data_IF_014603539444
#
_entry.id   IF_014603539444
#
_cell.length_a   1.000
_cell.length_b   1.000
_cell.length_c   1.000
_cell.angle_alpha   90.00
_cell.angle_beta   90.00
_cell.angle_gamma   90.00
#
_symmetry.space_group_name_H-M   'P 1'
#
loop_
_entity.id
_entity.type
_entity.pdbx_description
1 polymer ?
#
# COMPACT_ATOMS: atom_id res chain seq x y z
N UNK A 1 14.90 -17.07 13.09
CA UNK A 1 14.17 -16.79 11.94
C UNK A 1 15.09 -16.07 11.28
N UNK A 2 14.82 -16.67 9.55
CA UNK A 2 14.82 -16.52 8.56
C UNK A 2 13.53 -15.39 7.49
N UNK A 3 14.32 -14.46 7.01
CA UNK A 3 13.19 -13.34 6.03
C UNK A 3 13.87 -13.61 4.64
N UNK A 4 12.78 -14.03 3.98
CA UNK A 4 12.99 -13.81 2.32
C UNK A 4 12.05 -13.01 1.72
N UNK A 5 12.69 -11.95 1.00
CA UNK A 5 11.73 -11.29 0.37
C UNK A 5 12.68 -10.71 -1.13
N UNK A 6 12.35 -9.99 -2.18
CA UNK A 6 12.66 -9.58 -3.25
C UNK A 6 14.03 -8.32 -2.68
N UNK A 7 15.32 -8.42 -2.13
CA UNK A 7 15.97 -7.66 -1.64
C UNK A 7 16.68 -6.93 -2.50
N UNK A 8 16.93 -6.76 -4.00
CA UNK A 8 17.31 -5.90 -5.11
C UNK A 8 16.26 -5.59 -5.93
N UNK A 9 14.91 -5.15 -5.71
CA UNK A 9 13.76 -4.53 -6.26
C UNK A 9 13.34 -3.93 -5.51
N UNK A 10 12.82 -2.40 -5.91
CA UNK A 10 12.16 -1.23 -4.77
C UNK A 10 10.59 -1.75 -5.17
N UNK A 11 10.09 -2.30 -4.61
CA UNK A 11 8.70 -2.72 -4.73
C UNK A 11 8.19 -2.30 -3.58
N UNK A 12 7.04 -2.36 -3.30
CA UNK A 12 6.09 -2.82 -1.97
C UNK A 12 6.12 -3.19 -1.38
N UNK A 13 6.60 -4.68 -1.75
CA UNK A 13 6.73 -5.53 -1.17
C UNK A 13 8.44 -5.98 -0.34
N UNK A 14 9.13 -5.12 -0.77
CA UNK A 14 10.60 -4.51 -0.35
C UNK A 14 10.77 -3.71 0.90
N UNK A 15 10.14 -2.54 0.69
CA UNK A 15 9.67 -1.52 1.61
C UNK A 15 9.01 -2.54 2.74
N UNK A 16 8.01 -2.76 2.97
CA UNK A 16 7.14 -3.32 3.43
C UNK A 16 8.31 -4.74 4.54
N UNK A 17 9.00 -5.36 4.11
CA UNK A 17 9.73 -6.46 4.38
C UNK A 17 10.98 -5.86 4.97
N UNK A 18 11.68 -4.71 4.58
CA UNK A 18 12.57 -4.19 5.41
C UNK A 18 12.61 -3.66 6.50
N UNK A 19 11.23 -2.47 6.95
CA UNK A 19 10.57 -1.78 8.02
C UNK A 19 10.26 -2.89 8.81
N UNK A 20 9.21 -4.13 8.62
CA UNK A 20 9.57 -5.68 9.75
C UNK A 20 10.62 -5.64 10.16
N UNK A 21 11.89 -6.16 9.40
CA UNK A 21 13.25 -6.07 9.73
C UNK A 21 13.90 -5.24 10.39
N UNK A 22 13.86 -4.16 10.18
CA UNK A 22 14.46 -2.75 10.63
C UNK A 22 13.67 -2.64 12.53
N UNK A 23 12.05 -2.79 12.32
CA UNK A 23 11.87 -2.89 13.32
C UNK A 23 11.78 -4.00 14.64
N UNK A 24 12.31 -5.37 13.99
CA UNK A 24 11.73 -6.18 14.93
C UNK A 24 13.62 -6.41 15.50
N UNK A 25 14.96 -5.85 14.23
CA UNK A 25 16.48 -5.36 14.90
C UNK A 25 16.30 -4.53 16.09
N UNK A 26 15.21 -3.66 15.78
CA UNK A 26 15.58 -2.28 16.86
C UNK A 26 15.17 -2.71 18.32
N UNK A 27 14.18 -3.27 18.10
CA UNK A 27 13.12 -3.51 19.46
C UNK A 27 14.06 -4.81 19.94
N UNK A 28 14.77 -5.88 19.37
CA UNK A 28 15.65 -6.75 19.66
C UNK A 28 14.43 -7.90 19.93
N UNK A 29 13.45 -8.14 19.50
CA UNK A 29 12.66 -9.16 19.27
C UNK A 29 13.17 -10.60 18.89
N UNK A 30 13.74 -10.68 17.83
CA UNK A 30 14.06 -11.93 17.50
C UNK A 30 15.61 -12.22 16.54
N UNK A 31 16.40 -12.73 16.52
CA UNK A 31 17.39 -13.09 15.63
C UNK A 31 16.94 -13.10 14.21
N UNK A 32 17.13 -12.10 13.61
CA UNK A 32 16.44 -12.11 12.05
C UNK A 32 17.88 -12.53 11.25
N UNK A 33 17.69 -13.44 9.88
CA UNK A 33 18.59 -13.26 8.94
C UNK A 33 17.56 -13.37 7.99
N UNK A 34 17.94 -12.35 6.82
CA UNK A 34 18.18 -12.06 5.59
C UNK A 34 18.51 -12.95 4.09
N UNK A 35 17.72 -12.87 3.26
CA UNK A 35 17.70 -14.00 2.14
C UNK A 35 17.07 -13.11 0.81
N UNK A 36 17.89 -13.38 0.33
CA UNK A 36 17.18 -12.61 -1.19
C UNK A 36 16.37 -13.85 -1.80
N UNK A 37 14.80 -13.53 -2.57
CA UNK A 37 14.22 -14.27 -3.09
C UNK A 37 14.86 -15.55 -4.47
N UNK A 38 16.28 -15.22 -5.13
CA UNK A 38 16.58 -15.64 -6.35
C UNK A 38 17.52 -17.06 -5.57
N UNK A 39 17.87 -16.29 -4.13
CA UNK A 39 19.00 -17.65 -3.41
C UNK A 39 18.14 -18.49 -2.91
N UNK A 40 16.70 -18.55 -2.42
CA UNK A 40 16.17 -19.27 -1.67
C UNK A 40 15.90 -20.33 -2.08
N UNK A 41 16.17 -21.08 -3.34
CA UNK A 41 15.56 -22.02 -3.64
C UNK A 41 16.96 -23.26 -3.76
N UNK A 42 18.20 -22.55 -3.56
CA UNK A 42 19.51 -23.02 -3.25
C UNK A 42 20.39 -22.75 -2.15
N UNK A 43 19.15 -22.18 -0.99
CA UNK A 43 19.51 -22.45 0.59
C UNK A 43 19.53 -23.15 1.57
N UNK A 44 20.29 -23.67 1.70
CA UNK A 44 20.07 -25.38 2.93
C UNK A 44 20.88 -24.98 4.14
N UNK A 45 19.87 -24.46 4.84
CA UNK A 45 20.57 -24.12 5.83
C UNK A 45 20.93 -25.72 6.92
N UNK A 46 22.13 -24.93 7.95
CA UNK A 46 23.05 -26.07 8.52
C UNK A 46 21.90 -26.50 10.08
N UNK A 47 20.92 -25.79 10.32
CA UNK A 47 19.93 -25.56 11.14
C UNK A 47 18.23 -25.27 10.66
N UNK A 48 17.31 -25.90 11.48
CA UNK A 48 16.37 -25.50 10.80
C UNK A 48 15.90 -23.79 11.57
N UNK A 49 15.16 -23.40 10.71
CA UNK A 49 14.62 -21.70 10.87
C UNK A 49 13.18 -21.86 10.68
N UNK A 50 12.21 -21.12 11.67
CA UNK A 50 10.94 -20.31 10.96
C UNK A 50 11.11 -19.70 10.11
N UNK A 51 10.66 -19.79 8.82
CA UNK A 51 11.28 -19.35 7.64
C UNK A 51 9.57 -18.36 7.01
N UNK A 52 10.15 -16.91 6.93
CA UNK A 52 8.92 -15.89 6.57
C UNK A 52 8.91 -15.77 4.58
N UNK A 53 8.05 -15.95 4.17
CA UNK A 53 8.07 -15.31 2.33
C UNK A 53 7.27 -14.17 2.34
N UNK A 54 8.01 -13.16 2.10
CA UNK A 54 7.01 -12.01 1.68
C UNK A 54 7.71 -11.26 0.11
N UNK A 55 6.62 -11.32 -0.91
CA UNK A 55 5.34 -11.99 -0.62
C UNK A 55 5.47 -13.24 -1.25
N UNK A 56 4.40 -14.21 -0.95
CA UNK A 56 4.70 -15.91 -0.94
C UNK A 56 4.27 -16.37 -1.98
N UNK A 57 3.21 -15.94 -2.75
CA UNK A 57 2.84 -16.02 -4.42
C UNK A 57 3.68 -15.60 -5.29
N UNK A 58 4.15 -14.54 -5.33
CA UNK A 58 4.77 -14.10 -5.97
C UNK A 58 6.12 -14.79 -6.28
N UNK A 59 6.87 -15.13 -5.05
CA UNK A 59 8.26 -16.00 -5.33
C UNK A 59 8.18 -17.07 -5.90
N UNK A 60 6.87 -18.23 -5.38
CA UNK A 60 6.93 -19.28 -5.92
C UNK A 60 6.32 -18.77 -7.57
N UNK A 61 5.50 -18.48 -7.90
CA UNK A 61 5.06 -17.76 -9.40
C UNK A 61 6.27 -17.77 -9.90
N UNK A 62 7.07 -17.06 -9.64
CA UNK A 62 8.37 -16.35 -10.78
C UNK A 62 9.10 -17.82 -10.77
N UNK A 63 9.38 -18.38 -9.47
CA UNK A 63 10.57 -19.75 -9.45
C UNK A 63 9.94 -20.72 -10.60
N UNK A 64 8.65 -20.77 -10.14
CA UNK A 64 7.83 -21.75 -11.26
C UNK A 64 7.91 -21.36 -13.02
N UNK A 65 7.61 -20.33 -13.16
CA UNK A 65 7.68 -19.92 -14.55
C UNK A 65 9.72 -19.68 -14.65
N UNK A 66 10.44 -19.80 -14.39
CA UNK A 66 11.80 -19.43 -14.68
C UNK A 66 12.52 -21.30 -14.75
N UNK A 67 11.66 -22.27 -13.69
CA UNK A 67 12.03 -23.11 -13.35
C UNK A 67 11.15 -24.44 -15.26
N UNK A 68 10.08 -24.40 -15.33
CA UNK A 68 9.38 -24.43 -16.04
C UNK A 68 9.82 -23.93 -17.31
N UNK A 69 10.11 -23.11 -18.01
CA UNK A 69 11.11 -22.81 -19.35
C UNK A 69 12.42 -23.30 -18.96
N UNK A 70 12.68 -24.25 -18.48
CA UNK A 70 14.11 -24.77 -18.86
C UNK A 70 13.83 -25.49 -18.86
N UNK A 71 12.94 -26.93 -18.40
CA UNK A 71 13.34 -28.11 -18.11
C UNK A 71 11.96 -28.87 -18.77
N UNK A 72 11.12 -28.30 -19.60
CA UNK A 72 9.71 -29.23 -20.32
C UNK A 72 9.35 -30.21 -19.26
N UNK A 73 8.99 -29.88 -18.10
CA UNK A 73 8.25 -30.38 -16.99
C UNK A 73 7.10 -29.57 -16.45
N UNK A 74 6.02 -30.86 -15.97
CA UNK A 74 4.95 -29.89 -15.33
C UNK A 74 4.82 -29.14 -14.20
N UNK A 75 4.95 -27.55 -14.52
CA UNK A 75 4.64 -26.84 -12.89
C UNK A 75 4.63 -27.26 -11.68
N UNK A 76 3.59 -27.87 -11.44
CA UNK A 76 2.70 -28.50 -10.63
C UNK A 76 3.53 -29.68 -9.67
N UNK A 77 3.71 -30.83 -10.60
CA UNK A 77 4.21 -31.84 -10.21
C UNK A 77 5.57 -31.60 -9.36
N UNK A 78 6.07 -30.52 -10.09
CA UNK A 78 7.56 -29.94 -9.70
C UNK A 78 7.58 -28.93 -8.59
N UNK A 79 6.67 -28.24 -8.74
CA UNK A 79 6.45 -27.29 -7.30
C UNK A 79 6.17 -28.18 -5.85
N UNK A 80 5.34 -29.20 -6.21
CA UNK A 80 5.42 -30.13 -4.70
C UNK A 80 6.60 -30.92 -4.34
N UNK A 81 7.23 -31.25 -5.20
CA UNK A 81 8.73 -31.98 -4.93
C UNK A 81 9.38 -31.23 -4.58
N UNK A 82 9.32 -29.79 -4.83
CA UNK A 82 10.35 -29.02 -4.12
C UNK A 82 9.80 -28.33 -2.73
N UNK A 83 8.72 -27.85 -2.92
CA UNK A 83 7.89 -28.06 -0.99
C UNK A 83 8.70 -28.86 -0.74
N UNK A 84 8.04 -30.19 -0.81
CA UNK A 84 8.28 -31.37 0.07
C UNK A 84 9.98 -31.17 0.76
N UNK A 85 10.73 -31.17 -0.47
CA UNK A 85 12.18 -30.83 -0.25
C UNK A 85 12.86 -29.55 0.92
N UNK A 86 11.91 -28.31 0.45
CA UNK A 86 12.29 -27.62 1.36
C UNK A 86 11.66 -27.43 3.17
N UNK A 87 10.65 -28.37 2.90
CA UNK A 87 9.52 -28.61 4.26
C UNK A 87 11.14 -29.41 5.25
N UNK A 88 11.71 -30.24 4.84
CA UNK A 88 12.66 -31.00 5.43
C UNK A 88 13.72 -30.33 6.09
N UNK A 89 13.57 -29.26 5.62
CA UNK A 89 14.79 -27.86 5.73
C UNK A 89 14.36 -26.49 6.63
N UNK A 90 13.14 -26.67 7.04
CA UNK A 90 12.45 -25.28 7.61
C UNK A 90 11.71 -26.29 8.75
N UNK A 91 11.29 -25.35 10.24
CA UNK A 91 10.74 -26.01 11.21
C UNK A 91 8.96 -25.13 10.28
N UNK A 92 9.02 -24.17 10.25
CA UNK A 92 7.17 -23.12 10.27
C UNK A 92 7.73 -22.57 8.47
N UNK A 93 7.09 -22.58 7.83
CA UNK A 93 7.08 -21.55 6.55
C UNK A 93 5.96 -20.51 6.67
N UNK A 94 5.92 -19.64 6.73
CA UNK A 94 4.95 -18.29 6.83
C UNK A 94 4.69 -18.02 5.60
N UNK A 95 3.86 -17.44 5.23
CA UNK A 95 2.99 -16.54 4.22
C UNK A 95 2.98 -15.22 4.52
N UNK A 96 3.77 -14.02 3.57
CA UNK A 96 3.10 -12.85 4.03
C UNK A 96 2.54 -12.97 2.72
N UNK A 97 1.29 -12.15 2.71
CA UNK A 97 1.04 -11.78 1.20
C UNK A 97 -0.17 -10.90 1.06
N UNK A 98 -0.78 -10.89 0.06
CA UNK A 98 -1.68 -9.50 -0.39
C UNK A 98 -2.96 -9.93 -1.46
N UNK A 99 -4.15 -9.48 -1.04
CA UNK A 99 -5.55 -9.61 -1.86
C UNK A 99 -5.65 -8.78 -2.55
N UNK A 100 -5.47 -8.03 -4.23
CA UNK A 100 -5.75 -6.67 -4.11
C UNK A 100 -7.28 -6.48 -5.10
N UNK A 101 -8.25 -7.87 -4.65
CA UNK A 101 -9.70 -8.13 -5.30
C UNK A 101 -10.35 -8.92 -4.97
N UNK A 102 -11.15 -8.91 -4.71
CA UNK A 102 -12.32 -9.82 -3.88
C UNK A 102 -12.22 -11.19 -4.77
N UNK A 103 -11.33 -11.88 -5.42
CA UNK A 103 -10.87 -13.67 -5.27
C UNK A 103 -9.48 -13.46 -5.93
N UNK A 104 -9.06 -14.43 -5.65
CA UNK A 104 -7.86 -14.99 -5.71
C UNK A 104 -8.90 -16.21 -7.11
N UNK A 105 -7.26 -16.99 -7.73
CA UNK A 105 -7.64 -17.82 -8.66
C UNK A 105 -7.19 -19.00 -7.85
N UNK A 106 -7.62 -20.19 -7.83
CA UNK A 106 -7.49 -21.76 -7.42
C UNK A 106 -6.02 -21.72 -7.74
N UNK A 107 -5.00 -21.64 -8.58
CA UNK A 107 -3.64 -21.48 -8.51
C UNK A 107 -3.35 -21.20 -7.13
N UNK A 108 -3.40 -19.56 -6.95
CA UNK A 108 -3.28 -18.98 -6.01
C UNK A 108 -3.58 -19.51 -4.38
N UNK A 109 -4.67 -19.96 -4.49
CA UNK A 109 -4.69 -20.57 -3.19
C UNK A 109 -4.21 -22.10 -3.21
N UNK A 110 -4.18 -22.73 -3.98
CA UNK A 110 -3.36 -23.70 -4.01
C UNK A 110 -2.01 -23.37 -3.30
N UNK A 111 -1.42 -22.71 -4.13
CA UNK A 111 -0.11 -21.77 -3.24
C UNK A 111 -0.23 -21.98 -2.13
N UNK A 112 -0.72 -20.97 -1.59
CA UNK A 112 -0.60 -20.56 -0.16
C UNK A 112 -1.58 -21.52 0.94
N UNK A 113 -1.94 -22.97 0.38
CA UNK A 113 -2.63 -23.73 1.54
C UNK A 113 -1.29 -24.85 1.44
N UNK A 114 -0.18 -24.83 1.02
CA UNK A 114 1.62 -24.96 1.05
C UNK A 114 2.20 -24.38 2.44
N UNK A 115 1.75 -22.94 3.07
CA UNK A 115 2.12 -22.13 3.93
C UNK A 115 1.48 -22.97 5.48
N UNK A 116 2.27 -22.77 6.40
CA UNK A 116 1.82 -23.16 7.82
C UNK A 116 1.04 -22.23 8.26
N UNK A 117 1.56 -21.00 8.14
CA UNK A 117 0.28 -19.92 8.81
C UNK A 117 0.40 -18.84 7.63
N UNK A 118 0.00 -18.14 7.45
CA UNK A 118 -0.81 -17.01 6.86
C UNK A 118 -0.80 -15.31 7.27
N UNK A 119 0.10 -14.80 6.46
CA UNK A 119 -0.19 -13.27 7.40
C UNK A 119 -0.57 -12.45 6.11
N UNK A 120 -1.83 -11.58 6.56
CA UNK A 120 -1.90 -10.13 5.55
C UNK A 120 -2.85 -9.01 5.87
N UNK A 121 -2.05 -8.26 5.13
CA UNK A 121 -2.03 -7.04 6.20
C UNK A 121 -3.81 -6.38 5.98
N UNK A 122 -4.76 -7.15 5.84
CA UNK A 122 -6.56 -6.59 6.62
C UNK A 122 -7.20 -7.09 6.52
N UNK A 123 -8.51 -6.66 7.13
CA UNK A 123 -9.84 -8.12 7.17
C UNK A 123 -9.99 -8.10 5.43
N UNK A 124 -10.19 -7.20 4.57
CA UNK A 124 -10.43 -7.11 3.52
C UNK A 124 -10.30 -8.46 2.96
N UNK A 125 -8.43 -8.64 3.07
CA UNK A 125 -7.55 -10.03 2.04
C UNK A 125 -8.11 -10.78 3.38
N UNK A 126 -7.99 -10.74 4.46
CA UNK A 126 -8.23 -12.31 5.33
C UNK A 126 -9.87 -12.98 4.54
N UNK A 127 -10.88 -12.13 4.77
CA UNK A 127 -12.25 -12.05 4.32
C UNK A 127 -12.07 -13.51 2.94
N UNK A 128 -11.67 -12.34 2.29
CA UNK A 128 -11.50 -13.16 0.24
C UNK A 128 -10.36 -14.52 0.55
N UNK A 129 -9.57 -14.10 1.54
CA UNK A 129 -8.98 -15.69 1.71
C UNK A 129 -9.54 -16.72 1.89
N UNK A 130 -10.42 -16.62 3.11
CA UNK A 130 -11.57 -17.68 3.50
C UNK A 130 -12.22 -17.85 2.55
N UNK A 131 -12.79 -16.64 1.72
CA UNK A 131 -13.97 -16.75 0.80
C UNK A 131 -13.42 -17.87 -0.48
N UNK A 132 -12.22 -17.63 -0.75
CA UNK A 132 -11.54 -18.56 -1.87
C UNK A 132 -11.03 -19.88 -1.56
N UNK A 133 -11.12 -20.15 -0.26
CA UNK A 133 -10.66 -21.49 0.04
C UNK A 133 -9.48 -22.02 0.69
N UNK A 134 -9.27 -20.82 1.08
CA UNK A 134 -7.67 -21.07 1.74
C UNK A 134 -7.81 -21.79 3.32
N UNK A 135 -7.30 -22.54 3.81
CA UNK A 135 -7.53 -23.58 5.03
C UNK A 135 -6.29 -23.58 6.16
N UNK A 136 -5.58 -22.36 5.95
CA UNK A 136 -4.78 -22.05 6.95
C UNK A 136 -4.97 -21.04 7.93
N UNK A 137 -4.33 -21.41 8.72
CA UNK A 137 -4.70 -20.24 10.11
C UNK A 137 -4.15 -18.99 9.34
N UNK A 138 -5.03 -17.93 10.04
CA UNK A 138 -4.22 -16.41 9.30
C UNK A 138 -4.49 -15.78 9.94
N UNK A 139 -3.84 -14.63 9.92
CA UNK A 139 -3.53 -13.33 10.95
C UNK A 139 -3.40 -12.12 10.13
N UNK A 140 -3.93 -11.45 10.69
CA UNK A 140 -4.07 -9.60 10.11
C UNK A 140 -2.80 -8.69 10.91
N UNK A 141 -2.12 -8.96 10.24
CA UNK A 141 -0.84 -7.97 10.51
C UNK A 141 -0.66 -6.29 9.81
N UNK A 142 -1.43 -5.69 10.24
CA UNK A 142 -1.44 -4.22 8.86
C UNK A 142 0.05 -3.42 8.42
N UNK A 143 -0.04 -2.93 7.29
CA UNK A 143 1.25 -1.73 7.35
C UNK A 143 1.08 -0.65 8.49
N UNK A 144 2.26 -0.05 8.84
CA UNK A 144 2.28 0.65 9.47
C UNK A 144 3.52 2.31 8.97
N UNK A 145 3.43 3.22 9.67
CA UNK A 145 4.38 4.25 9.70
C UNK A 145 5.09 4.30 10.70
N UNK A 146 6.35 5.24 10.82
CA UNK A 146 7.17 5.00 11.41
C UNK A 146 6.49 6.36 12.40
N UNK A 147 6.44 5.81 13.90
CA UNK A 147 5.75 6.54 15.10
C UNK A 147 6.25 8.39 15.26
N UNK A 148 7.27 8.80 14.37
CA UNK A 148 7.40 10.19 14.34
C UNK A 148 6.34 10.74 13.43
N UNK A 149 6.00 9.85 12.39
CA UNK A 149 4.74 10.40 11.48
C UNK A 149 3.79 11.16 12.10
N UNK A 150 3.33 10.45 13.61
CA UNK A 150 2.18 10.89 14.05
C UNK A 150 2.34 12.54 15.31
N UNK A 151 3.85 12.48 15.24
CA UNK A 151 4.08 13.38 16.43
C UNK A 151 4.83 14.76 15.73
N UNK A 152 5.36 14.24 14.69
CA UNK A 152 5.52 15.40 13.95
C UNK A 152 5.43 16.76 13.65
N UNK A 153 5.77 18.30 14.39
CA UNK A 153 5.25 19.09 13.40
C UNK A 153 4.86 19.50 12.29
N UNK A 154 4.54 20.16 11.57
CA UNK A 154 4.16 20.45 10.09
C UNK A 154 5.36 21.29 9.89
N UNK A 155 6.13 20.61 8.98
CA UNK A 155 7.89 20.31 8.27
C UNK A 155 8.02 21.96 7.84
N UNK A 156 7.13 22.59 7.18
CA UNK A 156 6.80 23.35 6.27
C UNK A 156 7.27 24.87 7.02
N UNK A 157 6.98 24.85 8.02
CA UNK A 157 7.31 26.10 9.82
C UNK A 157 8.96 26.01 9.55
N UNK A 158 9.32 25.06 9.50
CA UNK A 158 11.05 24.66 9.95
C UNK A 158 12.09 24.28 9.27
N UNK A 159 11.42 24.04 7.83
CA UNK A 159 12.83 23.36 7.08
C UNK A 159 13.77 24.46 6.81
N UNK A 160 14.74 24.63 6.38
CA UNK A 160 15.79 25.56 5.97
C UNK A 160 15.26 25.52 4.24
N UNK A 161 14.73 26.64 4.07
CA UNK A 161 14.28 26.73 2.24
C UNK A 161 15.33 25.75 1.44
N UNK A 162 16.37 25.97 1.34
CA UNK A 162 18.12 25.19 0.63
C UNK A 162 18.03 24.42 0.52
N UNK A 163 17.15 23.54 1.16
CA UNK A 163 17.06 22.06 1.17
C UNK A 163 15.67 21.12 0.64
N UNK A 164 14.81 22.27 0.25
CA UNK A 164 13.42 21.71 -0.48
C UNK A 164 13.69 21.13 -1.95
N UNK A 165 12.90 20.00 -2.44
CA UNK A 165 13.25 19.47 -3.17
C UNK A 165 11.96 20.51 -4.07
N UNK A 166 12.98 20.77 -5.35
CA UNK A 166 12.34 22.17 -6.21
C UNK A 166 10.47 21.67 -6.49
N UNK A 167 10.11 20.55 -7.21
CA UNK A 167 9.10 20.19 -7.26
C UNK A 167 7.98 20.40 -6.28
N UNK A 168 8.65 20.42 -4.86
CA UNK A 168 7.55 20.80 -3.41
C UNK A 168 7.70 22.16 -3.59
N UNK A 169 8.68 22.78 -4.22
CA UNK A 169 8.31 23.78 -3.96
C UNK A 169 7.44 24.88 -4.58
N UNK A 170 7.06 24.59 -6.23
CA UNK A 170 6.03 24.56 -6.57
C UNK A 170 4.77 24.57 -6.25
N UNK A 171 4.19 23.33 -5.46
CA UNK A 171 3.13 23.44 -4.37
C UNK A 171 3.31 24.25 -3.42
N UNK A 172 3.88 23.84 -2.80
CA UNK A 172 4.23 25.55 -1.96
C UNK A 172 4.08 27.20 -2.07
N UNK A 173 4.43 27.21 -3.47
CA UNK A 173 3.95 28.53 -4.29
C UNK A 173 2.18 28.62 -4.21
N UNK A 174 1.64 27.63 -4.76
CA UNK A 174 0.53 27.38 -4.99
C UNK A 174 -0.52 27.37 -3.75
N UNK A 175 -0.29 26.70 -3.02
CA UNK A 175 -0.87 26.74 -1.46
C UNK A 175 -1.02 28.20 -0.66
N UNK A 176 0.50 29.12 -0.81
CA UNK A 176 0.52 30.00 0.15
C UNK A 176 0.68 31.23 -0.27
N UNK A 177 1.24 31.33 -1.85
CA UNK A 177 1.21 32.13 -2.84
C UNK A 177 -0.15 32.53 -3.34
N UNK A 178 -0.50 31.84 -3.98
CA UNK A 178 -2.30 31.28 -4.61
C UNK A 178 -3.03 31.74 -3.95
N UNK A 179 -2.79 30.72 -2.36
CA UNK A 179 -4.30 30.69 -1.67
C UNK A 179 -5.10 29.38 -2.35
N UNK A 180 -4.14 28.69 -2.79
CA UNK A 180 -4.69 27.10 -3.42
C UNK A 180 -5.06 25.95 -2.46
N UNK A 181 -6.26 25.31 -2.37
CA UNK A 181 -6.47 24.27 -1.63
C UNK A 181 -5.88 23.35 -2.85
N UNK A 182 -4.70 22.21 -1.81
CA UNK A 182 -4.10 20.91 -2.42
C UNK A 182 -4.65 19.73 -2.68
N UNK A 183 -5.24 19.40 -3.44
CA UNK A 183 -5.50 17.71 -3.73
C UNK A 183 -4.14 17.11 -4.13
N UNK A 184 -3.97 16.13 -3.36
CA UNK A 184 -2.99 15.26 -3.67
C UNK A 184 -3.49 13.85 -3.98
N UNK A 185 -2.57 13.36 -5.11
CA UNK A 185 -2.85 11.67 -5.51
C UNK A 185 -1.67 10.90 -6.03
N UNK A 186 -1.51 10.12 -5.27
CA UNK A 186 -0.22 9.53 -5.99
C UNK A 186 -0.70 8.18 -6.92
N UNK A 187 0.44 7.96 -8.19
CA UNK A 187 0.15 7.34 -8.87
C UNK A 187 1.47 6.97 -9.63
N UNK A 188 2.02 5.98 -9.28
CA UNK A 188 3.58 5.36 -9.34
C UNK A 188 3.18 3.82 -10.52
N UNK A 189 2.08 3.36 -10.36
CA UNK A 189 2.23 2.74 -11.39
C UNK A 189 0.60 1.80 -11.52
N UNK A 190 -0.19 1.24 -12.41
CA UNK A 190 -1.49 0.83 -12.42
C UNK A 190 -2.55 1.73 -12.28
N UNK A 191 -2.63 2.59 -13.56
CA UNK A 191 -3.59 3.89 -13.26
C UNK A 191 -5.08 3.00 -13.58
N UNK A 192 -5.74 2.03 -14.44
CA UNK A 192 -6.45 1.44 -14.06
C UNK A 192 -6.86 1.15 -12.50
N UNK A 193 -6.30 0.11 -12.00
CA UNK A 193 -6.26 -0.01 -10.51
C UNK A 193 -6.27 1.08 -9.64
N UNK A 194 -5.84 2.29 -9.84
CA UNK A 194 -5.90 3.60 -8.99
C UNK A 194 -6.95 3.79 -9.43
N UNK A 195 -8.02 4.17 -10.10
CA UNK A 195 -8.90 4.89 -10.22
C UNK A 195 -8.30 6.15 -11.17
N UNK A 196 -7.38 6.39 -12.21
CA UNK A 196 -7.47 7.41 -12.77
C UNK A 196 -8.51 7.99 -13.88
N UNK A 197 -8.81 7.11 -14.39
CA UNK A 197 -10.13 7.65 -14.75
C UNK A 197 -11.32 8.53 -14.23
N UNK A 198 -11.00 8.21 -12.64
CA UNK A 198 -12.65 8.64 -11.61
C UNK A 198 -11.47 10.02 -11.59
N UNK A 199 -10.56 9.79 -10.97
CA UNK A 199 -9.33 11.17 -10.85
C UNK A 199 -9.83 12.31 -11.50
N UNK A 200 -9.54 12.30 -12.84
CA UNK A 200 -9.34 12.71 -13.90
C UNK A 200 -11.16 13.26 -14.23
N UNK A 201 -12.11 12.33 -13.96
CA UNK A 201 -12.88 13.20 -13.92
C UNK A 201 -13.88 13.81 -12.88
N UNK A 202 -13.49 13.64 -11.57
CA UNK A 202 -13.92 14.22 -10.35
C UNK A 202 -12.80 15.64 -10.54
N UNK A 203 -11.31 15.61 -11.14
CA UNK A 203 -10.86 16.79 -11.12
C UNK A 203 -11.04 18.09 -12.33
N UNK A 204 -11.59 17.24 -13.12
CA UNK A 204 -12.32 18.46 -14.42
C UNK A 204 -13.99 19.07 -13.83
N UNK A 205 -14.47 18.05 -13.09
CA UNK A 205 -15.73 18.65 -12.29
C UNK A 205 -15.07 20.05 -11.63
N UNK A 206 -14.33 19.71 -10.79
CA UNK A 206 -14.46 20.03 -9.33
C UNK A 206 -13.91 22.03 -9.93
N UNK A 207 -12.70 21.78 -10.76
CA UNK A 207 -11.65 22.75 -11.57
C UNK A 207 -12.99 24.02 -12.07
N UNK A 208 -13.81 23.07 -12.58
CA UNK A 208 -14.86 24.35 -13.05
C UNK A 208 -15.61 24.93 -11.83
N UNK A 209 -16.03 24.16 -11.09
CA UNK A 209 -16.51 24.82 -9.90
C UNK A 209 -16.18 25.79 -8.65
N UNK A 210 -14.98 25.15 -8.37
CA UNK A 210 -13.68 25.63 -7.84
C UNK A 210 -12.55 26.25 -8.42
N UNK A 211 -11.99 27.73 -8.38
CA UNK A 211 -10.83 27.97 -8.80
C UNK A 211 -9.43 28.33 -7.83
N UNK A 212 -10.68 27.89 -6.13
CA UNK A 212 -9.35 27.85 -5.38
C UNK A 212 -8.59 26.53 -5.24
N UNK A 213 -8.74 25.47 -6.23
CA UNK A 213 -8.45 24.54 -6.10
C UNK A 213 -7.02 23.73 -6.80
N UNK A 214 -6.29 22.97 -6.78
CA UNK A 214 -5.47 22.50 -7.51
C UNK A 214 -4.74 21.12 -7.08
N UNK A 215 -4.52 20.43 -8.37
CA UNK A 215 -4.28 19.03 -8.18
C UNK A 215 -3.01 18.62 -8.39
N UNK A 216 -2.28 17.90 -7.09
CA UNK A 216 -0.96 17.32 -7.26
C UNK A 216 -0.87 16.20 -7.66
N UNK A 217 -0.11 16.21 -8.93
CA UNK A 217 -0.36 14.11 -9.38
C UNK A 217 1.32 13.28 -9.04
N UNK A 218 1.52 12.89 -8.12
CA UNK A 218 2.95 12.61 -8.04
C UNK A 218 2.89 11.16 -8.44
N UNK A 219 3.92 11.44 -9.50
CA UNK A 219 4.27 10.19 -10.20
C UNK A 219 5.56 9.51 -10.98
N UNK A 220 5.80 8.64 -10.99
CA UNK A 220 6.92 8.00 -11.60
C UNK A 220 8.22 8.55 -11.99
N UNK A 221 7.70 8.85 -13.21
CA UNK A 221 8.16 9.70 -14.56
C UNK A 221 8.01 11.18 -14.72
N UNK A 222 8.65 11.88 -14.96
CA UNK A 222 8.31 13.59 -15.48
C UNK A 222 7.56 13.18 -16.72
N UNK A 223 7.69 12.14 -17.38
CA UNK A 223 6.95 11.87 -18.94
C UNK A 223 5.91 11.10 -18.63
N UNK A 224 5.00 11.14 -17.62
CA UNK A 224 3.90 10.58 -17.36
C UNK A 224 2.61 10.82 -18.24
N UNK A 225 1.79 9.70 -18.98
CA UNK A 225 0.78 9.73 -20.03
C UNK A 225 -0.11 10.48 -19.20
N UNK A 226 -0.18 10.24 -18.05
CA UNK A 226 -1.67 10.40 -17.28
C UNK A 226 -1.19 11.95 -16.99
N UNK A 227 0.02 12.56 -16.86
CA UNK A 227 0.22 13.85 -16.51
C UNK A 227 -0.21 14.94 -17.31
N UNK A 228 -0.10 14.73 -19.17
CA UNK A 228 -0.69 15.18 -19.84
C UNK A 228 -1.52 15.28 -20.52
N UNK A 229 -2.70 14.14 -19.84
CA UNK A 229 -3.82 14.58 -20.01
C UNK A 229 -4.28 15.24 -19.01
N UNK A 230 -3.75 15.71 -18.25
CA UNK A 230 -4.24 16.82 -17.44
C UNK A 230 -3.55 17.78 -17.16
N UNK A 231 -2.84 18.24 -17.50
CA UNK A 231 -1.26 19.61 -17.37
C UNK A 231 -2.60 21.11 -17.60
N UNK A 232 -3.49 21.05 -18.75
CA UNK A 232 -4.40 21.81 -19.50
C UNK A 232 -5.04 22.41 -18.36
N UNK A 233 -5.05 21.79 -17.17
CA UNK A 233 -6.20 21.70 -16.03
C UNK A 233 -5.74 22.51 -14.91
N UNK A 234 -3.98 22.87 -15.06
CA UNK A 234 -3.23 23.61 -14.26
C UNK A 234 -2.73 23.04 -12.73
N UNK A 235 -2.88 21.59 -13.28
CA UNK A 235 -2.08 20.41 -12.35
C UNK A 235 -0.64 21.05 -12.18
N UNK A 236 0.02 20.44 -10.77
CA UNK A 236 1.34 20.27 -10.46
C UNK A 236 1.75 18.64 -10.52
N UNK A 237 2.98 18.64 -11.18
CA UNK A 237 3.37 17.15 -11.03
C UNK A 237 5.02 17.35 -10.24
N UNK A 238 4.57 15.91 -9.24
CA UNK A 238 5.84 16.02 -8.60
C UNK A 238 6.39 14.60 -9.10
N UNK A 239 7.63 14.09 -9.60
CA UNK A 239 7.79 12.88 -10.02
C UNK A 239 8.92 12.71 -9.08
N UNK A 240 9.31 11.23 -9.61
CA UNK A 240 10.49 10.30 -9.06
C UNK A 240 10.43 10.13 -7.35
N UNK A 241 11.38 9.48 -6.60
CA UNK A 241 11.20 9.08 -5.59
C UNK A 241 11.71 10.21 -4.60
N UNK A 242 10.77 10.54 -3.79
CA UNK A 242 10.60 11.32 -2.51
C UNK A 242 11.39 10.11 -1.43
N UNK A 243 12.22 10.77 -0.48
CA UNK A 243 12.37 10.39 0.78
C UNK A 243 11.36 11.00 1.98
N UNK A 244 11.83 10.16 3.33
CA UNK A 244 10.42 10.19 4.18
C UNK A 244 10.02 11.45 4.42
N UNK A 245 11.22 12.39 4.54
CA UNK A 245 11.04 13.42 5.11
C UNK A 245 10.33 14.56 3.85
N UNK A 246 10.59 14.50 2.51
CA UNK A 246 10.60 15.11 1.50
C UNK A 246 8.13 14.40 1.09
N UNK A 247 8.30 13.36 1.37
CA UNK A 247 7.06 12.96 1.53
C UNK A 247 6.10 13.61 3.02
N UNK A 248 6.98 13.53 3.84
CA UNK A 248 6.10 14.51 5.15
C UNK A 248 5.49 16.03 4.33
N UNK A 249 6.89 16.37 3.80
CA UNK A 249 6.83 17.99 3.39
C UNK A 249 5.45 18.20 2.52
N UNK A 250 5.53 16.84 1.65
CA UNK A 250 4.52 16.84 0.76
C UNK A 250 2.64 16.86 1.10
N UNK A 251 3.05 15.80 2.35
CA UNK A 251 1.36 15.65 3.31
C UNK A 251 0.90 16.91 3.67
N UNK A 252 2.14 17.31 4.17
CA UNK A 252 1.59 18.21 4.61
C UNK A 252 1.36 19.94 4.66
N UNK A 253 1.84 19.80 3.12
CA UNK A 253 1.14 20.81 2.08
C UNK A 253 -0.25 20.01 1.76
N UNK A 254 -0.77 19.30 1.51
CA UNK A 254 -1.91 18.77 0.80
C UNK A 254 -3.05 19.31 1.88
N UNK A 255 -4.59 19.26 1.35
CA UNK A 255 -5.78 19.39 1.87
C UNK A 255 -6.58 18.30 2.00
N UNK A 256 -6.62 17.48 0.83
CA UNK A 256 -7.39 16.63 0.71
C UNK A 256 -6.12 15.53 -0.08
N UNK A 257 -6.49 14.50 0.49
CA UNK A 257 -5.33 12.88 -0.75
C UNK A 257 -7.42 12.42 -0.80
N UNK A 258 -6.44 11.81 -2.14
CA UNK A 258 -6.83 10.94 -3.22
C UNK A 258 -7.13 9.94 -3.30
N UNK A 259 -7.59 8.85 -2.59
CA UNK A 259 -7.68 7.37 -3.11
C UNK A 259 -8.59 7.07 -3.46
N UNK A 260 -8.74 7.15 -5.19
CA UNK A 260 -10.01 6.57 -6.05
C UNK A 260 -9.38 4.71 -6.44
N UNK A 261 -8.70 3.81 -5.77
CA UNK A 261 -8.30 2.76 -6.02
C UNK A 261 -9.27 1.73 -5.53
N UNK A 262 -9.82 0.65 -7.22
CA UNK A 262 -10.58 0.48 -7.20
C UNK A 262 -10.88 -0.84 -6.42
N UNK A 263 -9.30 -1.44 -6.36
CA UNK A 263 -9.09 -2.66 -5.29
C UNK A 263 -7.47 -2.05 -5.30
N UNK A 264 -7.35 -3.10 -3.76
CA UNK A 264 -5.83 -2.73 -3.27
C UNK A 264 -5.74 -3.74 -1.95
N UNK A 265 -4.49 -4.37 -1.53
CA UNK A 265 -4.55 -5.36 0.14
C UNK A 265 -4.38 -4.14 0.68
N UNK A 266 -3.53 -3.07 0.51
CA UNK A 266 -3.38 -1.56 1.90
C UNK A 266 -2.90 -1.00 0.86
N UNK A 267 -3.42 0.19 0.72
CA UNK A 267 -3.39 1.67 0.47
C UNK A 267 -2.19 2.63 1.59
N UNK A 268 -0.98 2.30 1.72
CA UNK A 268 0.19 2.86 2.28
C UNK A 268 0.12 4.55 2.12
N UNK A 269 -0.43 4.85 0.90
CA UNK A 269 -0.01 6.52 0.89
C UNK A 269 -1.43 6.93 1.91
N UNK A 270 -2.61 6.22 1.60
CA UNK A 270 -3.70 7.07 2.42
C UNK A 270 -3.53 6.49 4.03
N UNK A 271 -2.77 5.59 4.35
CA UNK A 271 -2.31 5.73 6.16
C UNK A 271 -1.98 7.00 6.13
N UNK A 272 -0.84 7.17 5.22
CA UNK A 272 0.68 8.34 5.46
C UNK A 272 -0.51 9.69 5.12
N UNK A 273 -0.85 9.65 4.60
CA UNK A 273 -1.72 10.94 4.63
C UNK A 273 -2.52 11.61 5.89
N UNK A 274 -3.38 10.29 6.50
CA UNK A 274 -4.21 10.36 7.57
C UNK A 274 -3.43 10.41 9.10
N UNK A 275 -1.78 9.81 8.67
CA UNK A 275 -1.09 10.59 9.92
C UNK A 275 -0.16 11.31 9.93
N UNK A 276 -0.32 12.08 8.95
CA UNK A 276 -0.16 13.66 8.91
C UNK A 276 -1.21 14.27 9.16
N UNK A 277 -2.28 13.76 9.27
CA UNK A 277 -3.72 14.52 9.77
C UNK A 277 -4.27 14.92 8.42
N UNK A 278 -4.20 14.89 7.22
CA UNK A 278 -4.82 14.96 6.07
C UNK A 278 -6.30 14.27 5.73
N UNK A 279 -6.96 14.95 5.32
CA UNK A 279 -8.56 13.99 5.45
C UNK A 279 -8.23 13.56 3.84
N UNK A 280 -9.11 12.47 3.60
CA UNK A 280 -9.07 11.60 2.51
C UNK A 280 -10.42 11.63 2.26
N UNK A 281 -10.50 11.55 0.85
CA UNK A 281 -11.89 10.56 0.04
C UNK A 281 -11.67 9.63 -0.52
N UNK A 282 -12.19 8.13 -0.24
CA UNK A 282 -11.74 6.80 -0.71
C UNK A 282 -13.30 6.39 -0.48
N UNK A 283 -13.12 5.03 -1.69
CA UNK A 283 -14.39 4.75 -1.68
C UNK A 283 -15.19 3.42 -1.18
N UNK A 284 -15.68 3.29 -0.13
CA UNK A 284 -16.44 2.57 0.89
C UNK A 284 -16.40 1.15 0.50
N UNK A 285 -15.52 0.35 -0.19
CA UNK A 285 -14.93 -0.58 -0.43
C UNK A 285 -13.33 -1.03 0.07
N UNK A 286 -13.12 -2.03 -0.01
CA UNK A 286 -11.46 -2.79 0.16
C UNK A 286 -11.01 -2.69 1.38
N UNK A 287 -9.82 -2.77 1.58
CA UNK A 287 -8.69 -2.80 2.68
C UNK A 287 -8.56 -1.64 3.70
N UNK A 288 -9.24 -0.64 3.12
CA UNK A 288 -8.63 0.59 3.46
C UNK A 288 -9.99 1.22 4.28
N UNK A 289 -10.70 0.30 4.65
CA UNK A 289 -12.13 0.80 5.47
C UNK A 289 -11.45 0.11 6.95
N UNK A 290 -10.70 -0.62 6.96
CA UNK A 290 -9.75 -1.02 8.13
C UNK A 290 -9.03 -0.04 9.33
N UNK A 291 -9.03 1.39 8.19
CA UNK A 291 -8.27 2.56 8.88
C UNK A 291 -8.74 3.80 8.35
N UNK A 292 -9.85 3.66 7.40
CA UNK A 292 -10.22 5.01 6.81
C UNK A 292 -11.79 5.11 7.81
N UNK A 293 -11.62 6.20 8.56
CA UNK A 293 -13.26 6.35 9.16
C UNK A 293 -14.09 6.43 8.10
N UNK A 294 -15.67 6.25 8.43
CA UNK A 294 -16.70 6.47 7.91
C UNK A 294 -17.15 7.70 7.25
N UNK A 295 -16.64 8.67 8.29
CA UNK A 295 -16.96 10.05 7.66
C UNK A 295 -16.17 10.59 6.41
N UNK A 296 -14.96 10.09 5.96
CA UNK A 296 -14.34 10.08 5.12
C UNK A 296 -14.23 8.93 3.83
N UNK A 297 -15.04 8.10 3.82
CA UNK A 297 -15.54 7.42 2.71
C UNK A 297 -16.97 7.91 1.77
N UNK A 298 -16.83 7.37 0.74
CA UNK A 298 -17.88 7.92 -0.35
C UNK A 298 -18.12 6.52 -0.74
N UNK A 299 -19.35 6.86 -1.56
CA UNK A 299 -20.28 5.45 -2.07
C UNK A 299 -19.25 5.14 -2.98
N UNK A 300 -19.06 4.04 -3.17
CA UNK A 300 -19.19 2.74 -4.38
C UNK A 300 -19.53 3.09 -5.82
N UNK A 301 -19.15 3.49 -7.17
CA UNK A 301 -20.11 2.83 -8.69
C UNK A 301 -19.99 2.08 -8.96
N UNK A 302 -19.63 1.89 -10.48
CA UNK A 302 -19.39 0.63 -11.22
C UNK A 302 -18.84 -0.74 -10.89
N UNK A 303 -19.01 -2.42 -10.46
CA UNK A 303 -18.00 -3.09 -9.96
C UNK A 303 -17.27 -3.44 -11.14
N UNK A 304 -16.32 -3.13 -11.33
CA UNK A 304 -14.89 -3.44 -12.75
C UNK A 304 -14.07 -4.79 -11.94
N UNK A 305 -13.25 -5.25 -13.00
CA UNK A 305 -12.42 -6.10 -13.01
C UNK A 305 -10.90 -5.78 -12.23
N UNK A 306 -10.50 -5.47 -11.45
CA UNK A 306 -9.20 -5.01 -10.39
C UNK A 306 -8.12 -5.00 -11.21
N UNK A 307 -7.46 -6.15 -12.42
CA UNK A 307 -6.54 -6.21 -12.38
C UNK A 307 -6.73 -7.35 -13.63
N UNK A 308 -7.11 -6.89 -15.44
CA UNK A 308 -7.47 -7.81 -15.88
C UNK A 308 -6.26 -8.78 -16.60
N UNK A 309 -6.64 -9.96 -16.52
CA UNK A 309 -5.66 -10.56 -17.65
C UNK A 309 -4.40 -11.45 -16.33
N UNK A 310 -4.38 -10.72 -15.04
CA UNK A 310 -4.09 -11.16 -13.75
C UNK A 310 -4.14 -12.85 -13.80
N UNK A 311 -2.89 -13.89 -13.39
CA UNK A 311 -3.21 -14.98 -12.96
C UNK A 311 -3.41 -15.42 -11.45
N UNK A 312 -3.46 -14.46 -10.62
CA UNK A 312 -3.26 -14.46 -9.31
C UNK A 312 -4.43 -13.81 -8.46
N UNK A 313 -4.98 -12.05 -9.16
CA UNK A 313 -5.81 -11.79 -9.00
C UNK A 313 -6.99 -11.51 -9.58
N UNK A 314 -7.87 -12.54 -9.98
CA UNK A 314 -8.55 -12.76 -10.94
C UNK A 314 -9.98 -11.79 -9.98
N UNK A 315 -9.60 -11.18 -9.63
CA UNK A 315 -11.34 -10.75 -9.04
C UNK A 315 -11.85 -9.42 -9.61
N UNK A 316 -12.97 -9.24 -8.79
CA UNK A 316 -13.41 -7.65 -8.98
C UNK A 316 -13.20 -6.70 -7.79
N UNK A 317 -13.44 -4.89 -7.82
CA UNK A 317 -13.47 -3.97 -6.66
C UNK A 317 -14.68 -3.39 -7.69
N UNK A 318 -14.15 -1.91 -6.96
CA UNK A 318 -15.24 -0.87 -7.63
C UNK A 318 -14.64 0.51 -8.02
N UNK A 319 -15.14 1.07 -8.77
CA UNK A 319 -15.01 2.64 -9.32
C UNK A 319 -15.25 3.40 -7.62
N UNK A 320 -15.08 4.28 -7.63
CA UNK A 320 -15.55 5.59 -6.56
C UNK A 320 -16.88 6.40 -7.16
N UNK A 321 -17.93 6.61 -6.70
CA UNK A 321 -18.78 7.01 -6.98
C UNK A 321 -18.14 8.65 -7.24
N UNK A 322 -18.32 9.26 -8.29
CA UNK A 322 -17.38 10.48 -8.85
C UNK A 322 -18.20 11.67 -8.33
N UNK A 323 -19.79 11.66 -8.27
CA UNK A 323 -21.03 12.44 -7.53
C UNK A 323 -20.51 12.47 -6.33
N UNK A 324 -21.06 11.85 -5.39
CA UNK A 324 -20.61 11.53 -4.22
C UNK A 324 -19.18 11.99 -3.80
N UNK A 325 -17.91 11.65 -4.84
CA UNK A 325 -16.69 12.16 -3.66
C UNK A 325 -16.76 13.55 -4.07
N UNK A 326 -17.08 14.18 -5.14
CA UNK A 326 -17.37 16.02 -5.69
C UNK A 326 -18.34 16.35 -4.40
N UNK A 327 -19.64 15.86 -3.92
CA UNK A 327 -19.95 16.44 -3.08
C UNK A 327 -19.35 16.47 -1.36
N UNK A 328 -18.17 14.98 -1.08
CA UNK A 328 -17.15 15.52 -0.06
C UNK A 328 -16.31 16.09 -0.11
N UNK A 329 -15.88 16.57 -1.43
CA UNK A 329 -14.98 17.19 -1.31
C UNK A 329 -15.27 19.01 -1.16
N UNK A 330 -16.54 19.14 -1.35
CA UNK A 330 -16.77 20.64 -1.45
C UNK A 330 -17.48 20.48 0.36
N UNK A 331 -17.46 19.70 1.04
CA UNK A 331 -18.16 20.08 2.43
C UNK A 331 -16.61 19.41 3.30
N UNK A 332 -16.00 18.63 2.51
CA UNK A 332 -14.15 18.81 3.62
C UNK A 332 -13.44 20.48 3.50
N UNK A 333 -13.88 20.50 1.90
CA UNK A 333 -13.00 21.81 1.98
C UNK A 333 -13.67 23.56 2.38
N UNK A 334 -15.11 23.59 2.71
CA UNK A 334 -15.78 24.48 3.25
C UNK A 334 -15.88 23.95 4.81
N UNK A 335 -15.72 22.76 5.25
CA UNK A 335 -15.78 23.04 6.80
C UNK A 335 -14.49 21.92 7.07
N UNK A 336 -13.14 22.45 6.83
CA UNK A 336 -11.90 21.92 6.74
C UNK A 336 -11.63 22.03 8.02
N UNK A 337 -12.02 23.32 9.27
CA UNK A 337 -11.00 22.88 10.63
C UNK A 337 -11.91 22.11 11.33
N UNK A 338 -13.39 21.30 10.55
CA UNK A 338 -13.71 20.78 11.42
C UNK A 338 -13.10 19.04 11.36
N UNK A 339 -13.08 18.98 9.68
CA UNK A 339 -12.51 17.75 9.38
C UNK A 339 -10.95 17.51 9.52
N UNK A 340 -10.15 18.35 10.08
CA UNK A 340 -8.80 18.30 10.03
C UNK A 340 -8.96 18.47 12.18
N UNK A 341 -9.77 18.40 12.44
CA UNK A 341 -9.85 18.27 13.90
C UNK A 341 -10.26 16.63 14.22
N UNK A 342 -11.58 16.29 13.98
CA UNK A 342 -11.81 15.19 13.46
C UNK A 342 -10.95 13.87 13.09
N UNK A 343 -10.13 14.50 11.97
CA UNK A 343 -8.45 13.18 11.93
C UNK A 343 -7.87 13.47 12.64
N UNK A 344 -7.26 14.54 13.22
CA UNK A 344 -6.27 14.89 14.31
C UNK A 344 -7.02 13.87 15.64
N UNK A 345 -7.64 14.23 15.43
CA UNK A 345 -8.31 12.96 17.00
C UNK A 345 -8.23 11.68 16.99
N UNK A 346 -8.56 10.94 15.29
CA UNK A 346 -8.77 9.52 15.18
C UNK A 346 -7.08 8.46 14.95
N UNK A 347 -6.39 9.71 14.51
CA UNK A 347 -5.14 9.39 14.39
C UNK A 347 -4.55 9.77 15.96
N UNK A 348 -4.48 10.16 16.31
CA UNK A 348 -4.00 9.75 17.81
C UNK A 348 -4.26 8.39 18.55
N UNK A 349 -6.40 8.50 18.61
CA UNK A 349 -6.59 7.54 19.25
C UNK A 349 -6.44 6.14 18.84
N UNK A 350 -6.50 6.59 17.50
CA UNK A 350 -6.58 4.67 16.81
C UNK A 350 -4.94 4.61 15.85
N UNK A 351 -5.06 5.34 14.88
CA UNK A 351 -4.14 5.23 13.94
C UNK A 351 -2.49 5.00 15.05
N UNK A 352 -2.43 6.02 15.71
CA UNK A 352 -1.34 5.80 16.41
C UNK A 352 -0.90 4.69 17.08
N UNK A 353 -1.92 4.01 17.60
CA UNK A 353 -1.73 2.77 18.17
C UNK A 353 -1.63 1.69 17.74
N UNK A 354 -2.36 1.80 16.50
CA UNK A 354 -2.47 0.05 15.78
C UNK A 354 -1.48 0.31 14.53
N UNK A 355 -1.05 0.99 14.04
CA UNK A 355 -0.42 1.21 12.64
C UNK A 355 0.75 2.50 12.70
N UNK A 356 1.78 2.12 13.95
CA UNK A 356 2.90 2.10 13.98
C UNK A 356 3.93 0.60 13.87
N UNK A 357 5.01 1.21 13.32
CA UNK A 357 5.66 -0.10 12.84
C UNK A 357 6.39 -1.10 14.30
N UNK A 358 6.52 -0.45 15.33
CA UNK A 358 6.79 -0.56 16.65
C UNK A 358 6.15 -1.86 16.86
N UNK A 359 4.79 -1.63 17.39
CA UNK A 359 3.56 -1.97 17.93
C UNK A 359 3.36 -3.35 16.48
N UNK A 360 3.43 -3.14 15.45
CA UNK A 360 3.17 -4.04 14.60
C UNK A 360 4.20 -5.04 14.00
N UNK A 361 5.61 -4.57 14.66
CA UNK A 361 6.37 -5.58 14.35
C UNK A 361 6.33 -6.65 15.77
N UNK A 362 6.41 -6.26 17.04
CA UNK A 362 5.57 -7.29 18.43
C UNK A 362 4.77 -8.17 17.97
N UNK A 363 3.77 -7.50 17.07
CA UNK A 363 2.53 -8.65 16.82
C UNK A 363 2.98 -9.72 15.92
N UNK A 364 3.72 -8.96 14.90
CA UNK A 364 4.33 -10.03 13.98
C UNK A 364 5.30 -11.42 14.44
N UNK A 365 6.54 -10.86 15.66
CA UNK A 365 7.38 -11.87 16.40
C UNK A 365 5.93 -12.56 16.98
N UNK A 366 5.37 -12.17 17.71
CA UNK A 366 4.07 -12.91 18.34
C UNK A 366 3.80 -13.89 17.76
N UNK A 367 2.92 -13.55 16.45
CA UNK A 367 2.34 -14.58 15.72
C UNK A 367 3.58 -15.69 15.34
N UNK A 368 4.75 -15.55 14.82
CA UNK A 368 5.54 -16.53 14.17
C UNK A 368 6.25 -17.27 15.66
N UNK A 369 6.03 -16.72 16.47
CA UNK A 369 6.73 -17.50 17.63
C UNK A 369 5.16 -19.05 17.75
N UNK A 370 4.01 -18.37 17.95
CA UNK A 370 3.06 -19.44 18.47
C UNK A 370 2.47 -20.48 17.33
#
# INVERSE_FOLDING_TARGET
MLYVYPQFHIVSFTIIAKKHIEYIKKLKLANIQELDEISFPSFTPGIKYTTILHPWIYIYHRFLQIRSNALNENPKDRFQKYLDNWRKNFDNLIAVDVVDSDRLSEYAVNLLNNADKIIAPSNFCIEVLKNCGVKREMFRIPHGVDPEWYCLPNQWGSAPVQKINPLLLEVFLHKIKKNKKVLLYFLWHSPDRKGWSEVKEFYKRLVKERKDVVLVLKTYSPYSREFYEVMNLGVIQVYGWLNDYEKICLYDLADIYLNFSRGGAFEHNTLESLARGVPVIASDFGSWKDYIPGFLRVKTGERVQVLPGNLIHIGYGYKVDVEDALNKAHDILENYDDYKAKVNEYRKNILAKEYNWENIAKRLVEVISE
#
